data_IF_241545267270
#
_entry.id   IF_241545267270
#
_cell.length_a   1.000
_cell.length_b   1.000
_cell.length_c   1.000
_cell.angle_alpha   90.00
_cell.angle_beta   90.00
_cell.angle_gamma   90.00
#
_symmetry.space_group_name_H-M   'P 1'
#
loop_
_entity.id
_entity.type
_entity.pdbx_description
1 polymer ?
#
# COMPACT_ATOMS: atom_id res chain seq x y z
N UNK A 1 -6.04 -12.29 -19.53
CA UNK A 1 -4.92 -12.07 -18.22
C UNK A 1 -5.27 -11.22 -17.15
N UNK A 2 -5.44 -11.64 -16.06
CA UNK A 2 -5.50 -11.14 -15.04
C UNK A 2 -4.27 -10.31 -14.79
N UNK A 3 -3.64 -9.07 -14.38
CA UNK A 3 -2.49 -8.81 -13.78
C UNK A 3 -2.69 -8.73 -12.10
N UNK A 4 -2.14 -9.42 -11.45
CA UNK A 4 -2.09 -9.35 -10.21
C UNK A 4 -0.76 -8.42 -9.54
N UNK A 5 -1.43 -7.54 -8.64
CA UNK A 5 -0.41 -6.40 -8.16
C UNK A 5 -0.02 -6.95 -6.83
N UNK A 6 0.79 -7.71 -6.50
CA UNK A 6 1.52 -7.92 -5.01
C UNK A 6 2.43 -6.61 -4.80
N UNK A 7 2.04 -6.51 -3.91
CA UNK A 7 3.12 -5.55 -3.41
C UNK A 7 4.17 -6.11 -2.51
N UNK A 8 5.09 -5.61 -2.80
CA UNK A 8 6.50 -6.29 -1.82
C UNK A 8 6.09 -7.05 -0.05
N UNK A 9 5.91 -5.30 0.09
CA UNK A 9 5.33 -4.79 1.49
C UNK A 9 4.80 -5.87 2.16
N UNK A 10 3.78 -5.75 0.98
CA UNK A 10 2.25 -6.73 1.76
C UNK A 10 2.76 -8.48 2.20
N UNK A 11 3.60 -8.64 1.20
CA UNK A 11 3.78 -10.31 1.22
C UNK A 11 5.56 -10.48 1.89
N UNK A 12 6.18 -9.25 2.50
CA UNK A 12 6.50 -9.66 3.64
C UNK A 12 5.64 -9.38 5.43
N UNK A 13 4.96 -8.58 5.26
CA UNK A 13 3.88 -8.58 6.17
C UNK A 13 3.24 -9.69 6.59
N UNK A 14 2.63 -10.62 5.40
CA UNK A 14 1.98 -11.73 5.47
C UNK A 14 2.95 -12.56 6.29
N UNK A 15 3.98 -12.38 5.46
CA UNK A 15 5.15 -13.82 6.44
C UNK A 15 5.96 -13.66 7.48
N UNK A 16 5.46 -12.14 7.81
CA UNK A 16 5.57 -11.90 9.40
C UNK A 16 4.73 -12.79 9.96
N UNK A 17 3.32 -12.21 9.86
CA UNK A 17 1.99 -12.49 10.48
C UNK A 17 1.90 -14.10 10.48
N UNK A 18 2.50 -14.68 9.44
CA UNK A 18 2.03 -16.23 9.36
C UNK A 18 3.42 -16.74 10.13
N UNK A 19 4.38 -16.55 10.54
CA UNK A 19 5.89 -16.59 11.28
C UNK A 19 5.08 -16.63 12.44
N UNK A 20 4.52 -15.55 13.21
CA UNK A 20 3.91 -15.54 14.68
C UNK A 20 2.91 -15.94 14.70
N UNK A 21 2.40 -16.37 13.96
CA UNK A 21 1.12 -17.64 13.70
C UNK A 21 1.46 -19.30 14.07
N UNK A 22 2.78 -19.59 13.20
CA UNK A 22 3.15 -20.82 13.51
C UNK A 22 3.74 -20.84 14.65
N UNK A 23 4.81 -19.73 15.59
CA UNK A 23 5.42 -19.80 16.88
C UNK A 23 4.56 -20.43 17.61
N UNK A 24 2.69 -19.09 17.51
CA UNK A 24 2.03 -19.38 18.96
C UNK A 24 1.48 -21.40 18.57
N UNK A 25 1.06 -21.41 17.49
CA UNK A 25 1.61 -22.94 17.42
C UNK A 25 1.80 -23.66 17.84
N UNK A 26 3.41 -23.65 17.44
CA UNK A 26 4.17 -24.37 18.02
C UNK A 26 3.85 -24.33 19.65
N UNK A 27 4.06 -23.20 20.51
CA UNK A 27 3.79 -23.24 21.50
C UNK A 27 3.01 -23.75 22.75
N UNK A 28 1.52 -23.31 21.53
CA UNK A 28 0.64 -24.52 22.25
C UNK A 28 0.47 -25.72 22.47
N UNK A 29 1.13 -26.12 21.14
CA UNK A 29 1.21 -27.53 21.24
C UNK A 29 2.68 -28.12 22.14
N UNK A 30 3.30 -27.41 22.25
CA UNK A 30 4.62 -27.60 23.53
C UNK A 30 3.87 -28.08 24.91
N UNK A 31 2.65 -27.38 24.98
CA UNK A 31 2.04 -26.90 26.46
C UNK A 31 0.98 -28.37 26.95
N UNK A 32 0.46 -28.77 25.05
CA UNK A 32 -0.58 -30.19 25.25
C UNK A 32 0.35 -31.16 25.06
N UNK A 33 1.47 -31.26 25.12
CA UNK A 33 2.54 -32.08 24.77
C UNK A 33 2.20 -33.51 26.17
N UNK A 34 2.91 -32.86 27.03
CA UNK A 34 3.08 -33.60 28.46
C UNK A 34 1.64 -33.89 28.53
N UNK A 35 0.94 -33.60 28.66
CA UNK A 35 -0.51 -33.84 29.16
C UNK A 35 -1.45 -35.11 28.43
N UNK A 36 -1.47 -34.54 27.44
CA UNK A 36 -2.15 -35.64 26.15
C UNK A 36 -1.22 -36.84 26.23
N UNK A 37 0.07 -36.88 26.26
CA UNK A 37 1.22 -38.32 26.08
C UNK A 37 0.96 -38.91 26.82
N UNK A 38 1.14 -38.28 28.34
CA UNK A 38 1.42 -39.31 29.77
C UNK A 38 -0.28 -39.42 30.44
N UNK A 39 -0.96 -39.70 29.45
CA UNK A 39 -2.58 -40.04 30.13
C UNK A 39 -2.57 -41.45 31.44
N UNK A 40 -2.65 -40.61 32.27
CA UNK A 40 -2.82 -41.79 33.75
C UNK A 40 -4.11 -42.57 32.99
N UNK A 41 -4.27 -43.72 33.60
CA UNK A 41 -5.50 -44.98 33.41
C UNK A 41 -6.67 -44.06 34.49
N UNK A 42 -7.76 -44.27 34.58
CA UNK A 42 -9.00 -43.74 34.83
C UNK A 42 -9.31 -44.80 36.69
N UNK A 43 -8.60 -46.23 36.33
CA UNK A 43 -8.86 -47.45 37.02
C UNK A 43 -7.67 -47.92 37.50
N UNK A 44 -7.69 -48.63 37.89
CA UNK A 44 -6.80 -49.88 37.99
C UNK A 44 -6.67 -51.19 37.10
N UNK A 45 -7.84 -51.34 36.13
CA UNK A 45 -8.26 -51.91 35.58
C UNK A 45 -8.07 -52.10 34.04
N UNK A 46 -7.77 -53.26 33.06
CA UNK A 46 -7.09 -53.28 32.18
C UNK A 46 -7.87 -52.51 30.88
N UNK A 47 -9.26 -52.13 31.16
CA UNK A 47 -9.92 -51.43 30.22
C UNK A 47 -9.38 -49.90 30.16
N UNK A 48 -9.46 -49.62 31.70
CA UNK A 48 -8.47 -48.09 31.55
C UNK A 48 -7.69 -47.78 31.16
N UNK A 49 -6.48 -48.62 31.58
CA UNK A 49 -5.30 -48.44 31.26
C UNK A 49 -4.94 -48.90 29.25
N UNK A 50 -5.98 -49.42 28.88
CA UNK A 50 -6.09 -49.72 27.39
C UNK A 50 -6.42 -48.81 26.41
N UNK A 51 -7.52 -48.12 27.12
CA UNK A 51 -7.58 -46.30 26.65
C UNK A 51 -7.06 -45.61 26.84
N UNK A 52 -6.09 -45.54 28.27
CA UNK A 52 -4.89 -44.46 28.48
C UNK A 52 -4.14 -44.50 27.28
N UNK A 53 -3.60 -45.83 26.86
CA UNK A 53 -2.52 -46.24 26.21
C UNK A 53 -3.04 -45.66 25.27
N UNK A 54 -4.06 -46.24 24.30
CA UNK A 54 -4.68 -45.25 23.10
C UNK A 54 -4.53 -43.68 22.91
N UNK A 55 -5.15 -43.19 23.35
CA UNK A 55 -5.00 -41.79 23.66
C UNK A 55 -3.78 -40.96 23.95
N UNK A 56 -2.83 -41.78 24.62
CA UNK A 56 -1.17 -41.91 24.82
C UNK A 56 -0.71 -41.76 23.30
N UNK A 57 -1.14 -43.16 22.75
CA UNK A 57 -0.54 -43.28 21.22
C UNK A 57 -0.70 -42.27 20.36
N UNK A 58 -2.13 -41.84 20.17
CA UNK A 58 -2.44 -40.95 19.48
C UNK A 58 -2.19 -40.03 19.34
N UNK A 59 -1.78 -39.10 20.87
CA UNK A 59 -0.88 -37.69 21.02
C UNK A 59 0.49 -37.65 20.70
N UNK A 60 0.90 -38.88 20.68
CA UNK A 60 2.62 -38.96 19.94
C UNK A 60 2.66 -38.85 18.67
N UNK A 61 1.45 -39.72 17.53
CA UNK A 61 1.58 -39.82 16.03
C UNK A 61 0.78 -38.16 15.94
N UNK A 62 0.33 -37.60 16.84
CA UNK A 62 -0.19 -36.08 16.42
C UNK A 62 0.98 -35.31 16.75
N UNK A 63 1.89 -35.46 17.60
CA UNK A 63 3.38 -34.62 18.15
C UNK A 63 4.09 -34.49 16.92
N UNK A 64 4.18 -36.07 16.13
CA UNK A 64 5.23 -36.47 15.24
C UNK A 64 4.31 -35.48 14.00
N UNK A 65 3.54 -35.55 13.77
CA UNK A 65 2.62 -34.87 12.64
C UNK A 65 3.13 -33.33 12.48
N UNK A 66 2.54 -32.68 14.56
CA UNK A 66 2.96 -31.38 14.26
C UNK A 66 4.25 -30.82 14.18
N UNK A 67 5.58 -31.55 14.07
CA UNK A 67 6.61 -31.12 13.84
C UNK A 67 6.65 -31.14 12.14
N UNK A 68 6.32 -32.10 11.48
CA UNK A 68 6.50 -32.10 10.12
C UNK A 68 6.09 -30.66 9.88
N UNK A 69 4.44 -30.34 10.31
CA UNK A 69 3.72 -29.33 9.47
C UNK A 69 4.60 -27.90 10.05
N UNK A 70 5.05 -27.87 11.59
CA UNK A 70 5.93 -26.69 11.66
C UNK A 70 7.36 -26.86 10.56
N UNK A 71 7.87 -27.69 10.21
CA UNK A 71 8.84 -27.76 9.58
C UNK A 71 8.36 -27.24 7.84
N UNK A 72 7.54 -27.92 7.62
CA UNK A 72 6.41 -26.97 6.09
C UNK A 72 6.59 -26.09 6.34
N UNK A 73 5.62 -25.45 7.14
CA UNK A 73 5.62 -24.08 7.65
C UNK A 73 6.41 -22.82 7.67
N UNK A 74 7.64 -23.33 8.37
CA UNK A 74 9.05 -22.56 8.21
C UNK A 74 9.20 -22.52 7.13
N UNK A 75 9.62 -23.36 6.15
CA UNK A 75 10.10 -23.41 5.07
C UNK A 75 8.99 -22.79 3.98
N UNK A 76 7.84 -22.47 4.17
CA UNK A 76 6.66 -22.08 3.60
C UNK A 76 7.19 -20.47 3.74
N UNK A 77 6.85 -20.33 4.81
CA UNK A 77 7.76 -18.53 5.55
C UNK A 77 8.67 -18.19 5.09
N UNK A 78 9.77 -18.83 5.11
CA UNK A 78 11.03 -18.45 4.37
C UNK A 78 10.87 -18.30 3.06
N UNK A 79 10.07 -19.34 2.09
CA UNK A 79 9.80 -18.86 0.44
C UNK A 79 9.17 -17.91 0.07
N UNK A 80 8.19 -17.53 1.07
CA UNK A 80 7.29 -15.88 1.08
C UNK A 80 8.41 -15.14 0.87
N UNK A 81 9.26 -14.83 2.05
CA UNK A 81 10.06 -14.18 2.87
C UNK A 81 10.92 -13.59 1.22
N UNK A 82 11.23 -14.68 1.10
CA UNK A 82 12.47 -14.67 -0.26
C UNK A 82 12.55 -14.15 -1.68
N UNK A 83 10.41 -14.58 -1.91
CA UNK A 83 10.15 -14.12 -2.86
C UNK A 83 9.62 -12.14 -2.74
N UNK A 84 9.54 -12.38 -1.61
CA UNK A 84 9.46 -10.90 -1.41
C UNK A 84 10.36 -9.92 -1.61
N UNK A 85 11.45 -10.34 -1.51
CA UNK A 85 12.73 -9.69 -1.35
C UNK A 85 13.72 -9.61 -3.13
N UNK A 86 13.08 -10.42 -4.12
CA UNK A 86 13.82 -10.92 -5.34
C UNK A 86 12.32 -9.66 -6.07
N UNK A 87 11.01 -9.60 -5.54
CA UNK A 87 10.06 -8.78 -6.10
C UNK A 87 10.74 -6.97 -5.54
N UNK A 88 11.13 -6.91 -4.64
CA UNK A 88 11.35 -5.65 -4.58
C UNK A 88 12.99 -5.33 -5.17
N UNK A 89 13.95 -6.32 -5.25
CA UNK A 89 15.08 -6.32 -6.27
C UNK A 89 15.09 -5.79 -7.77
N UNK A 90 13.98 -6.74 -8.19
CA UNK A 90 13.88 -6.82 -9.61
C UNK A 90 13.19 -5.34 -9.92
N UNK A 91 11.89 -4.82 -8.74
CA UNK A 91 11.20 -3.63 -9.19
C UNK A 91 12.68 -2.23 -8.93
N UNK A 92 13.83 -2.48 -8.21
CA UNK A 92 14.64 -1.47 -7.98
C UNK A 92 15.41 -2.13 -9.26
N UNK A 93 15.92 -3.17 -9.60
CA UNK A 93 16.42 -3.14 -11.17
C UNK A 93 15.75 -2.56 -12.54
N UNK A 94 14.53 -2.54 -12.22
CA UNK A 94 13.40 -1.93 -13.48
C UNK A 94 13.65 -0.81 -13.34
N UNK A 95 13.34 -0.04 -12.35
CA UNK A 95 13.80 1.53 -11.71
C UNK A 95 14.72 2.08 -12.44
N UNK A 96 15.81 1.90 -12.17
CA UNK A 96 17.63 1.60 -12.43
C UNK A 96 17.09 1.66 -14.18
N UNK A 97 17.34 0.50 -14.91
CA UNK A 97 17.31 0.08 -15.96
C UNK A 97 16.53 1.66 -16.59
N UNK A 98 14.86 1.62 -16.31
CA UNK A 98 14.30 3.09 -16.97
C UNK A 98 14.86 4.34 -16.65
N UNK A 99 15.37 4.78 -15.81
CA UNK A 99 16.43 5.73 -16.02
C UNK A 99 17.53 6.11 -16.87
N UNK A 100 18.24 5.03 -16.92
CA UNK A 100 19.16 5.19 -18.13
C UNK A 100 18.55 5.49 -19.71
N UNK A 101 17.76 4.83 -19.26
CA UNK A 101 17.07 4.63 -20.89
C UNK A 101 16.47 5.46 -20.85
N UNK A 102 15.70 6.64 -19.93
CA UNK A 102 15.25 7.98 -19.85
C UNK A 102 15.99 9.04 -19.83
N UNK A 103 16.96 8.74 -19.36
CA UNK A 103 18.38 9.96 -19.04
C UNK A 103 19.32 9.96 -20.73
N UNK A 104 19.35 8.47 -21.47
CA UNK A 104 19.41 8.45 -22.52
C UNK A 104 18.42 9.50 -24.30
N UNK A 105 17.53 9.02 -24.06
CA UNK A 105 16.78 9.79 -24.41
C UNK A 105 16.14 11.30 -24.89
N UNK A 106 16.27 11.79 -23.22
CA UNK A 106 16.83 13.32 -22.56
C UNK A 106 17.61 13.77 -22.69
N UNK A 107 19.03 13.26 -22.75
CA UNK A 107 20.28 13.60 -22.84
C UNK A 107 20.31 14.73 -24.17
N UNK A 108 19.91 14.59 -25.42
CA UNK A 108 19.80 15.57 -26.88
C UNK A 108 18.98 16.97 -26.64
N UNK A 109 17.71 16.56 -25.70
CA UNK A 109 17.23 17.87 -25.90
C UNK A 109 17.26 18.96 -24.79
N UNK A 110 17.78 18.00 -23.47
CA UNK A 110 18.67 18.31 -22.52
C UNK A 110 19.66 19.59 -22.55
N UNK A 111 20.15 18.91 -23.60
CA UNK A 111 21.73 19.99 -23.91
C UNK A 111 21.93 21.00 -24.80
N UNK A 112 20.27 21.14 -25.67
CA UNK A 112 19.91 21.70 -26.85
C UNK A 112 18.60 22.54 -26.10
N UNK A 113 17.63 22.32 -25.33
CA UNK A 113 17.04 23.31 -25.12
C UNK A 113 16.76 23.43 -23.57
N UNK A 114 17.68 23.16 -23.20
CA UNK A 114 17.45 22.93 -21.53
C UNK A 114 16.63 22.51 -20.72
N UNK A 115 15.91 21.41 -21.17
CA UNK A 115 14.63 20.67 -20.87
C UNK A 115 14.40 19.52 -21.36
N UNK A 116 14.18 18.26 -20.86
CA UNK A 116 14.24 17.13 -21.03
C UNK A 116 12.91 16.89 -21.98
N UNK A 117 12.78 15.84 -22.54
CA UNK A 117 11.97 15.30 -23.73
C UNK A 117 10.11 14.82 -22.76
N UNK A 118 10.99 13.87 -22.10
CA UNK A 118 10.09 12.68 -20.84
C UNK A 118 10.26 12.86 -19.78
N UNK A 119 9.65 13.50 -18.00
CA UNK A 119 9.47 13.35 -17.38
C UNK A 119 9.06 14.49 -16.62
N UNK A 120 8.71 14.44 -15.24
CA UNK A 120 8.15 15.44 -14.67
C UNK A 120 8.91 16.54 -13.56
N UNK A 121 8.73 17.95 -14.15
CA UNK A 121 9.87 18.82 -13.44
C UNK A 121 9.60 18.68 -11.87
N UNK A 122 10.91 19.57 -11.82
CA UNK A 122 11.39 19.14 -10.54
C UNK A 122 10.83 19.84 -9.28
N UNK A 123 10.14 19.76 -8.09
CA UNK A 123 9.64 20.16 -7.44
C UNK A 123 10.42 21.38 -6.46
N UNK A 124 9.99 22.56 -6.48
CA UNK A 124 10.60 23.75 -5.33
C UNK A 124 10.64 23.45 -4.08
N UNK A 125 12.29 23.18 -3.66
CA UNK A 125 11.77 22.29 -2.14
C UNK A 125 12.73 23.86 -1.41
N UNK A 126 13.11 25.30 -1.83
CA UNK A 126 13.17 26.58 -0.50
C UNK A 126 11.55 27.14 -0.57
N UNK A 127 11.90 27.90 0.21
CA UNK A 127 10.94 28.51 0.31
C UNK A 127 10.61 29.73 -0.52
N UNK A 128 9.35 29.66 -1.23
CA UNK A 128 8.99 30.14 -2.72
C UNK A 128 9.44 29.95 -3.92
N UNK A 129 10.14 29.18 -4.06
CA UNK A 129 11.12 28.12 -4.59
C UNK A 129 9.67 27.51 -6.19
N UNK A 130 10.28 28.72 -7.39
CA UNK A 130 9.03 28.03 -8.56
C UNK A 130 9.55 26.53 -8.89
N UNK A 131 8.55 25.86 -9.03
CA UNK A 131 8.92 24.92 -9.59
C UNK A 131 9.11 24.15 -11.02
N UNK A 132 10.43 23.65 -11.36
CA UNK A 132 10.69 23.24 -12.66
C UNK A 132 9.66 22.88 -13.62
N UNK A 133 10.12 22.96 -15.17
CA UNK A 133 9.71 22.69 -16.13
C UNK A 133 9.27 21.23 -16.20
N UNK A 134 8.40 20.90 -16.79
CA UNK A 134 8.34 19.61 -16.97
C UNK A 134 8.76 18.91 -18.70
N UNK A 135 8.87 17.92 -19.18
CA UNK A 135 9.31 17.64 -20.57
C UNK A 135 8.35 17.91 -21.37
N UNK A 136 9.42 18.08 -22.54
CA UNK A 136 8.78 18.86 -23.45
C UNK A 136 7.38 18.42 -24.18
N UNK A 137 7.20 16.85 -24.46
CA UNK A 137 6.73 16.02 -24.66
C UNK A 137 5.60 15.36 -23.99
N UNK A 138 6.25 14.83 -23.06
CA UNK A 138 5.16 14.10 -21.49
C UNK A 138 6.02 14.92 -20.37
N UNK A 139 4.95 15.27 -19.38
CA UNK A 139 5.87 15.77 -17.82
C UNK A 139 4.74 16.80 -17.66
N UNK A 140 4.43 16.24 -15.92
CA UNK A 140 3.99 17.45 -15.52
C UNK A 140 5.36 18.63 -14.85
N UNK A 141 4.43 19.75 -14.74
CA UNK A 141 5.26 21.06 -14.47
C UNK A 141 5.82 20.67 -12.85
N UNK A 142 6.87 20.89 -12.13
CA UNK A 142 6.90 20.76 -11.05
C UNK A 142 5.77 21.60 -9.77
N UNK A 143 5.86 21.18 -8.88
CA UNK A 143 5.05 22.23 -7.54
C UNK A 143 5.62 23.52 -7.65
N UNK A 144 5.81 24.47 -7.42
CA UNK A 144 6.19 25.51 -6.39
C UNK A 144 5.93 24.93 -4.78
N UNK A 145 7.41 25.36 -4.31
CA UNK A 145 7.52 25.78 -2.72
C UNK A 145 6.44 26.97 -2.01
N UNK A 146 6.00 26.34 -0.66
CA UNK A 146 5.70 26.89 0.17
C UNK A 146 6.37 28.22 0.34
N UNK A 147 5.46 29.31 0.32
CA UNK A 147 6.83 30.54 0.97
C UNK A 147 6.54 30.65 2.47
N UNK A 148 7.59 30.95 2.98
CA UNK A 148 7.95 31.38 4.04
C UNK A 148 6.99 32.30 4.85
N UNK A 149 7.12 32.32 6.48
CA UNK A 149 6.29 33.49 7.06
C UNK A 149 6.05 34.96 6.14
N UNK A 150 5.12 35.30 6.11
CA UNK A 150 4.83 36.46 4.85
C UNK A 150 5.08 36.50 3.93
N UNK A 151 5.58 35.62 3.26
CA UNK A 151 6.24 35.36 1.42
C UNK A 151 5.17 34.30 0.87
N UNK A 152 5.31 35.13 -0.89
CA UNK A 152 4.28 34.27 -1.33
C UNK A 152 5.16 33.23 -1.98
N UNK A 153 3.89 31.98 -1.94
CA UNK A 153 4.88 30.95 -2.37
C UNK A 153 5.01 30.62 -4.11
N UNK A 154 5.80 30.06 -4.44
CA UNK A 154 6.82 29.60 -5.86
C UNK A 154 5.57 29.23 -6.56
N UNK A 155 5.58 30.05 -8.01
CA UNK A 155 4.83 29.16 -8.95
C UNK A 155 5.17 28.04 -9.24
N UNK A 156 4.19 27.07 -9.48
CA UNK A 156 4.43 26.10 -10.59
C UNK A 156 5.22 25.90 -11.94
N UNK A 157 5.56 24.96 -12.35
CA UNK A 157 6.30 25.09 -13.71
C UNK A 157 5.30 24.42 -14.23
N UNK A 158 5.79 24.92 -15.77
CA UNK A 158 5.30 24.43 -16.96
C UNK A 158 5.05 22.93 -17.49
N UNK A 159 3.60 22.73 -17.83
CA UNK A 159 3.59 21.31 -18.04
C UNK A 159 4.37 20.98 -19.73
N UNK A 160 4.33 19.60 -20.13
CA UNK A 160 4.73 19.16 -21.73
C UNK A 160 3.57 19.54 -22.44
N UNK A 161 3.57 19.01 -23.73
CA UNK A 161 2.61 18.73 -24.57
C UNK A 161 1.74 17.38 -23.77
N UNK A 162 1.43 17.02 -23.06
CA UNK A 162 0.95 16.16 -22.58
C UNK A 162 1.06 16.37 -21.14
N UNK A 163 0.69 17.28 -20.49
CA UNK A 163 1.02 17.08 -18.73
C UNK A 163 -0.18 17.95 -18.35
N UNK A 164 0.09 18.29 -16.79
CA UNK A 164 -0.66 18.94 -16.48
C UNK A 164 0.26 20.04 -15.08
N UNK A 165 -0.18 21.24 -15.77
CA UNK A 165 0.65 22.42 -15.05
C UNK A 165 0.08 23.38 -13.91
N UNK A 166 -0.03 22.80 -12.98
CA UNK A 166 -0.23 23.51 -11.69
C UNK A 166 0.35 24.71 -11.58
N UNK A 167 -0.36 25.93 -12.04
CA UNK A 167 -0.21 27.33 -12.04
C UNK A 167 -0.99 27.86 -10.64
N UNK A 168 -0.40 28.22 -9.71
CA UNK A 168 -0.88 29.22 -8.62
C UNK A 168 -2.19 29.27 -8.20
N UNK A 169 -2.81 27.76 -7.52
CA UNK A 169 -3.98 28.47 -7.01
C UNK A 169 -3.73 28.57 -5.45
N UNK A 170 -3.38 29.47 -5.21
CA UNK A 170 -3.82 29.50 -3.64
C UNK A 170 -5.11 29.07 -2.91
N UNK A 171 -4.82 28.25 -1.91
CA UNK A 171 -5.90 27.66 -1.10
C UNK A 171 -6.96 28.53 -0.98
N UNK A 172 -6.84 30.04 -0.84
CA UNK A 172 -8.34 31.23 -1.00
C UNK A 172 -8.61 30.63 -2.44
N UNK A 173 -8.32 30.91 -3.55
CA UNK A 173 -8.40 30.67 -5.00
C UNK A 173 -9.39 29.45 -5.38
N UNK A 174 -8.42 28.19 -4.18
CA UNK A 174 -9.44 26.92 -4.60
C UNK A 174 -10.56 27.13 -3.70
N UNK A 175 -10.95 27.82 -2.73
CA UNK A 175 -11.77 27.69 -1.86
C UNK A 175 -12.78 28.43 -2.46
N UNK A 176 -12.70 29.48 -2.99
CA UNK A 176 -13.33 30.44 -3.59
C UNK A 176 -13.96 29.80 -4.75
N UNK A 177 -13.26 29.24 -5.78
CA UNK A 177 -13.42 28.47 -7.10
C UNK A 177 -15.07 27.47 -6.44
N UNK A 178 -14.32 26.65 -5.67
CA UNK A 178 -15.23 25.60 -5.28
C UNK A 178 -16.17 25.83 -4.39
N UNK A 179 -16.34 26.96 -3.35
CA UNK A 179 -18.06 27.79 -2.72
C UNK A 179 -18.61 28.56 -3.89
N UNK A 180 -17.89 28.95 -5.06
CA UNK A 180 -18.77 30.16 -5.77
C UNK A 180 -19.58 28.77 -7.13
N UNK A 181 -18.68 27.33 -7.15
CA UNK A 181 -19.51 26.48 -8.26
C UNK A 181 -20.55 25.30 -7.19
N UNK A 182 -19.66 25.29 -6.35
CA UNK A 182 -20.32 24.27 -5.52
C UNK A 182 -21.63 24.31 -4.86
N UNK A 183 -21.55 25.90 -4.20
CA UNK A 183 -23.12 26.87 -3.18
C UNK A 183 -24.34 26.79 -4.39
N UNK A 184 -23.76 26.94 -5.43
CA UNK A 184 -25.21 27.64 -6.07
C UNK A 184 -26.08 26.02 -6.40
N UNK A 185 -24.76 24.58 -7.48
CA UNK A 185 -25.49 23.70 -7.06
C UNK A 185 -25.64 23.03 -6.04
N UNK A 186 -25.60 23.33 -4.90
CA UNK A 186 -26.21 22.46 -3.47
C UNK A 186 -27.82 22.88 -3.37
N UNK A 187 -27.01 24.44 -3.33
CA UNK A 187 -28.88 25.32 -3.15
C UNK A 187 -30.09 25.23 -4.00
N UNK A 188 -29.71 24.64 -5.29
CA UNK A 188 -30.11 24.10 -6.65
C UNK A 188 -30.96 22.85 -6.47
N UNK A 189 -30.11 21.65 -5.68
CA UNK A 189 -30.25 20.39 -4.81
C UNK A 189 -31.18 20.45 -4.14
N UNK A 190 -30.62 21.48 -3.27
CA UNK A 190 -31.86 21.38 -1.76
C UNK A 190 -32.82 22.24 -2.62
N UNK A 191 -32.68 23.14 -3.25
CA UNK A 191 -34.13 23.69 -3.62
C UNK A 191 -35.09 22.47 -4.16
N UNK A 192 -34.51 21.79 -5.12
CA UNK A 192 -35.46 20.60 -6.38
C UNK A 192 -35.93 19.50 -5.33
N UNK A 193 -34.92 19.19 -4.53
CA UNK A 193 -35.22 17.79 -3.47
C UNK A 193 -35.78 18.31 -2.73
N UNK A 194 -35.60 19.57 -2.01
CA UNK A 194 -36.81 19.29 -0.74
C UNK A 194 -37.52 20.22 -0.29
N UNK A 195 -37.18 21.65 -1.13
CA UNK A 195 -38.02 22.69 -0.61
C UNK A 195 -39.49 22.23 -1.92
N UNK A 196 -38.79 21.83 -2.92
CA UNK A 196 -40.17 21.84 -3.92
C UNK A 196 -41.10 20.90 -3.32
N UNK A 197 -40.86 19.35 -3.19
CA UNK A 197 -42.21 18.67 -2.83
C UNK A 197 -42.91 19.30 -1.40
N UNK A 198 -42.42 20.05 -0.38
CA UNK A 198 -43.20 20.53 0.76
C UNK A 198 -43.95 21.63 0.10
N UNK A 199 -43.74 22.80 -0.54
CA UNK A 199 -44.16 23.48 -1.05
C UNK A 199 -45.11 23.25 -2.22
N UNK A 200 -45.29 22.24 -3.09
CA UNK A 200 -46.26 21.54 -3.87
C UNK A 200 -47.27 20.81 -3.00
N UNK A 201 -46.90 20.46 -1.89
CA UNK A 201 -47.78 19.47 -0.62
C UNK A 201 -48.49 20.39 0.37
N UNK A 202 -48.13 21.41 -0.11
CA UNK A 202 -49.29 22.96 1.38
C UNK A 202 -50.37 23.34 0.14
N UNK A 203 -50.10 23.24 -1.00
CA UNK A 203 -50.99 23.67 -2.61
C UNK A 203 -52.09 23.23 -2.60
N UNK A 204 -51.94 21.50 -2.28
CA UNK A 204 -52.70 20.79 -2.82
C UNK A 204 -53.47 19.54 -1.43
#
# INVERSE_FOLDING_TARGET
MSYVIATPEMMATAAFDLARIGSQVSAASAVAAMPTTEVVAAGADEVSAGIAALFSAHAQEYQALSAQAAAFHDQFVHTLTAAARWYTATEIANAAAMRVVLGAVNAPTQTLLGRPLIGDGAHGTAPGQPGGAGGLLFGNGGNGAAGAVGQVGGAGGAAGLFGVSFSHLTLSTICRVVLFSVFPLFFIIFYTCFLYPVVFSLYY
#
